data_IF_654746221681
#
_entry.id   IF_654746221681
#
_cell.length_a   1.000
_cell.length_b   1.000
_cell.length_c   1.000
_cell.angle_alpha   90.00
_cell.angle_beta   90.00
_cell.angle_gamma   90.00
#
_symmetry.space_group_name_H-M   'P 1'
#
loop_
_entity.id
_entity.type
_entity.pdbx_description
1 polymer ?
#
# COMPACT_ATOMS: atom_id res chain seq x y z
N UNK A 1 -0.14 10.89 -5.91
CA UNK A 1 -0.42 9.49 -5.82
C UNK A 1 0.00 8.67 -4.69
N UNK A 2 -0.74 7.93 -3.84
CA UNK A 2 -0.50 7.48 -2.70
C UNK A 2 0.10 5.25 -3.27
N UNK A 3 1.21 5.51 -2.76
CA UNK A 3 1.36 4.00 -2.82
C UNK A 3 1.70 3.49 -1.60
N UNK A 4 1.87 1.99 -1.84
CA UNK A 4 2.04 1.29 -0.88
C UNK A 4 2.56 -0.14 -0.83
N UNK A 5 3.51 -0.68 0.20
CA UNK A 5 4.29 -1.59 -0.31
C UNK A 5 3.68 -2.77 0.11
N UNK A 6 3.76 -4.08 -0.08
CA UNK A 6 2.70 -5.32 -0.11
C UNK A 6 3.99 -6.53 0.34
N UNK A 7 4.23 -6.65 1.28
CA UNK A 7 5.12 -8.75 1.19
C UNK A 7 3.98 -9.99 1.54
N UNK A 8 3.83 -10.63 0.93
CA UNK A 8 3.11 -11.58 1.29
C UNK A 8 3.74 -12.79 1.32
N UNK A 9 3.68 -13.43 2.74
CA UNK A 9 4.02 -14.77 3.14
C UNK A 9 3.59 -15.92 2.38
N UNK A 10 4.07 -16.62 1.94
CA UNK A 10 3.82 -17.55 0.83
C UNK A 10 3.97 -19.25 1.44
N UNK A 11 4.67 -18.89 3.22
CA UNK A 11 4.73 -20.06 3.90
C UNK A 11 3.06 -19.91 4.29
N UNK A 12 1.89 -19.14 4.65
CA UNK A 12 0.75 -18.82 5.48
C UNK A 12 -0.15 -18.84 4.32
N UNK A 13 -1.16 -19.61 5.03
CA UNK A 13 -2.48 -19.59 4.25
C UNK A 13 -2.87 -18.18 4.21
N UNK A 14 -3.94 -18.32 2.72
CA UNK A 14 -4.59 -17.14 2.58
C UNK A 14 -5.72 -16.92 3.87
N UNK A 15 -5.90 -15.64 4.73
CA UNK A 15 -6.78 -15.03 5.54
C UNK A 15 -5.56 -15.08 6.91
N UNK A 16 -4.76 -16.14 6.92
CA UNK A 16 -3.91 -15.62 7.93
C UNK A 16 -3.39 -14.54 8.37
N UNK A 17 -3.30 -13.85 9.72
CA UNK A 17 -2.89 -12.56 9.87
C UNK A 17 -1.31 -12.30 9.65
N UNK A 18 -0.28 -13.09 9.16
CA UNK A 18 0.67 -12.77 8.80
C UNK A 18 0.75 -12.83 7.41
N UNK A 19 -0.17 -13.47 6.89
CA UNK A 19 0.07 -14.20 5.22
C UNK A 19 0.48 -12.79 4.85
N UNK A 20 -0.18 -11.54 5.26
CA UNK A 20 0.46 -9.86 4.03
C UNK A 20 0.97 -9.18 5.78
N UNK A 21 1.90 -8.23 4.98
CA UNK A 21 2.49 -7.32 5.65
C UNK A 21 2.47 -6.05 4.47
N UNK A 22 1.63 -4.48 5.19
CA UNK A 22 1.77 -4.07 4.20
C UNK A 22 2.67 -2.38 4.52
N UNK A 23 3.75 -1.27 3.91
CA UNK A 23 4.59 -0.87 4.58
C UNK A 23 4.03 0.72 4.00
N UNK A 24 4.38 1.46 4.81
CA UNK A 24 4.19 2.92 4.14
C UNK A 24 5.15 3.37 3.30
N UNK A 25 6.43 2.90 3.24
CA UNK A 25 7.27 2.91 2.48
C UNK A 25 7.82 1.96 2.01
N UNK A 26 8.99 1.93 0.92
CA UNK A 26 10.03 0.86 1.08
C UNK A 26 11.14 0.60 1.95
N UNK A 27 12.05 1.70 2.51
CA UNK A 27 12.67 1.63 3.67
C UNK A 27 12.06 1.11 4.82
N UNK A 28 11.13 0.97 5.44
CA UNK A 28 10.68 0.78 6.29
C UNK A 28 9.71 -1.12 6.14
N UNK A 29 10.36 -1.65 4.95
CA UNK A 29 10.22 -2.85 4.22
C UNK A 29 11.74 -3.30 4.36
N UNK A 30 12.96 -2.73 3.77
CA UNK A 30 13.93 -3.18 3.90
C UNK A 30 14.46 -3.26 5.36
N UNK A 31 14.25 -2.19 6.73
CA UNK A 31 14.31 -2.40 8.13
C UNK A 31 13.93 -3.95 8.48
N UNK A 32 12.85 -3.98 7.93
CA UNK A 32 11.67 -5.06 8.16
C UNK A 32 12.72 -6.45 7.88
N UNK A 33 12.88 -6.64 6.81
CA UNK A 33 13.58 -8.35 6.03
C UNK A 33 14.93 -7.92 6.50
N UNK A 34 16.00 -7.36 7.14
CA UNK A 34 17.16 -7.28 8.07
C UNK A 34 16.55 -8.75 8.97
N UNK A 35 15.66 -8.85 9.89
CA UNK A 35 15.35 -9.56 11.20
C UNK A 35 14.42 -10.51 10.83
N UNK A 36 13.37 -10.22 10.14
CA UNK A 36 12.59 -11.13 9.72
C UNK A 36 12.30 -12.43 8.20
N UNK A 37 13.00 -11.69 7.46
CA UNK A 37 12.81 -12.27 6.13
C UNK A 37 13.89 -11.68 5.11
N UNK A 38 15.00 -11.90 5.56
CA UNK A 38 16.40 -11.50 4.66
C UNK A 38 15.96 -11.76 2.58
N UNK A 39 15.62 -12.36 3.17
CA UNK A 39 15.13 -12.83 1.33
C UNK A 39 13.89 -12.77 1.07
N UNK A 40 13.18 -11.86 1.76
CA UNK A 40 11.88 -11.36 1.41
C UNK A 40 11.83 -10.32 0.36
N UNK A 41 10.47 -10.00 -0.34
CA UNK A 41 10.50 -8.90 -1.16
C UNK A 41 9.17 -8.57 -1.52
N UNK A 42 9.09 -7.32 -1.65
CA UNK A 42 7.57 -6.38 -1.53
C UNK A 42 7.60 -6.12 -2.72
N UNK A 43 6.76 -5.65 -3.05
CA UNK A 43 5.73 -5.03 -4.36
C UNK A 43 4.90 -3.67 -4.31
N UNK A 44 5.49 -2.98 -4.99
CA UNK A 44 4.68 -1.31 -4.97
C UNK A 44 3.51 -1.84 -6.06
N UNK A 45 2.16 -0.97 -4.63
CA UNK A 45 0.88 -0.82 -5.58
C UNK A 45 0.47 0.94 -5.51
N UNK A 46 -0.29 1.20 -6.62
CA UNK A 46 -0.64 2.07 -6.23
C UNK A 46 -2.55 2.10 -5.50
N UNK A 47 -2.30 3.00 -4.40
CA UNK A 47 -4.01 3.31 -4.04
C UNK A 47 -5.30 3.43 -4.65
N UNK A 48 -5.96 2.73 -5.31
CA UNK A 48 -7.15 2.91 -6.10
C UNK A 48 -8.57 3.51 -5.46
N UNK A 49 -8.61 4.94 -5.51
CA UNK A 49 -10.10 5.61 -5.71
C UNK A 49 -9.47 6.38 -4.71
N UNK A 50 -8.19 7.00 -5.04
CA UNK A 50 -7.78 8.36 -4.23
C UNK A 50 -8.71 9.34 -5.40
N UNK A 51 -9.03 9.45 -5.52
CA UNK A 51 -9.89 11.00 -6.21
C UNK A 51 -9.52 11.81 -6.04
N UNK A 52 -8.30 12.63 -6.30
CA UNK A 52 -7.94 13.80 -6.17
C UNK A 52 -9.18 14.76 -5.58
N UNK A 53 -9.15 15.29 -4.75
CA UNK A 53 -10.60 16.15 -4.13
C UNK A 53 -9.85 16.98 -4.76
N UNK A 54 -9.96 17.49 -5.77
CA UNK A 54 -9.64 19.05 -6.60
C UNK A 54 -10.70 19.47 -7.92
N UNK A 55 -11.78 18.69 -7.85
CA UNK A 55 -12.63 19.31 -9.15
C UNK A 55 -13.99 19.37 -8.45
N UNK A 56 -14.06 19.83 -7.41
CA UNK A 56 -15.36 21.26 -7.17
C UNK A 56 -15.33 22.35 -7.95
N UNK A 57 -16.09 21.89 -9.30
CA UNK A 57 -16.05 22.88 -10.68
C UNK A 57 -17.05 23.89 -10.01
N UNK A 58 -17.01 24.82 -9.90
CA UNK A 58 -18.41 25.91 -10.87
C UNK A 58 -19.16 25.96 -10.01
N UNK A 59 -20.06 27.33 -9.31
CA UNK A 59 -20.64 27.59 -8.79
C UNK A 59 -21.85 28.00 -10.02
N UNK A 60 -22.66 26.58 -10.15
CA UNK A 60 -23.86 27.51 -11.45
C UNK A 60 -24.58 27.63 -10.32
N UNK A 61 -24.95 29.13 -10.62
CA UNK A 61 -26.42 29.92 -10.44
C UNK A 61 -26.68 29.92 -11.35
N UNK A 62 -27.99 28.94 -11.26
CA UNK A 62 -29.15 29.04 -12.01
C UNK A 62 -30.21 30.15 -11.62
N UNK A 63 -30.55 30.77 -12.46
CA UNK A 63 -31.29 32.39 -11.76
C UNK A 63 -32.82 31.53 -11.52
#
# INVERSE_FOLDING_TARGET
MKTVWIYVDTKKQVGDRDHLKVFANSDLADEWFVVNDPEGVVFEYEVIGVADDDTGSGRQRHR
#
